data_IF_931249054646
#
_entry.id   IF_931249054646
#
_cell.length_a   1.000
_cell.length_b   1.000
_cell.length_c   1.000
_cell.angle_alpha   90.00
_cell.angle_beta   90.00
_cell.angle_gamma   90.00
#
_symmetry.space_group_name_H-M   'P 1'
#
loop_
_entity.id
_entity.type
_entity.pdbx_description
1 polymer ?
#
# COMPACT_ATOMS: atom_id res chain seq x y z
N UNK A 1 -5.70 -18.17 16.35
CA UNK A 1 -6.40 -16.88 16.04
C UNK A 1 -6.10 -16.14 14.92
N UNK A 2 -6.22 -15.01 14.10
CA UNK A 2 -6.21 -14.80 12.96
C UNK A 2 -6.08 -13.13 12.77
N UNK A 3 -5.40 -12.53 12.04
CA UNK A 3 -5.13 -11.02 12.16
C UNK A 3 -5.98 -10.62 10.74
N UNK A 4 -6.79 -9.42 11.03
CA UNK A 4 -7.79 -8.54 9.96
C UNK A 4 -6.82 -7.07 10.29
N UNK A 5 -7.03 -7.19 8.47
CA UNK A 5 -6.45 -5.82 9.01
C UNK A 5 -7.41 -4.83 7.76
N UNK A 6 -8.05 -3.99 8.07
CA UNK A 6 -9.30 -3.40 7.16
C UNK A 6 -8.18 -2.03 6.76
N UNK A 7 -9.13 -1.43 5.43
CA UNK A 7 -8.46 -0.34 4.88
C UNK A 7 -9.68 0.06 4.01
N UNK A 8 -9.37 1.60 3.97
CA UNK A 8 -10.85 1.96 3.21
C UNK A 8 -10.52 3.28 2.56
N UNK A 9 -11.31 3.75 1.30
CA UNK A 9 -10.82 4.72 0.32
C UNK A 9 -12.05 4.85 0.09
N UNK A 10 -12.21 6.61 0.08
CA UNK A 10 -13.04 7.28 -0.35
C UNK A 10 -13.63 8.03 0.77
N UNK A 11 -14.49 8.29 0.98
CA UNK A 11 -16.03 8.51 2.12
C UNK A 11 -16.88 7.96 2.17
N UNK A 12 -16.89 7.76 3.32
CA UNK A 12 -18.37 6.60 3.86
C UNK A 12 -19.29 8.02 4.18
N UNK A 13 -19.18 9.12 4.06
CA UNK A 13 -20.30 10.18 4.18
C UNK A 13 -21.04 10.60 3.05
N UNK A 14 -22.13 10.36 2.86
CA UNK A 14 -22.79 11.22 1.23
C UNK A 14 -22.68 12.87 1.25
N UNK A 15 -22.42 13.49 2.54
CA UNK A 15 -22.30 14.81 2.57
C UNK A 15 -20.98 15.27 2.35
N UNK A 16 -19.96 14.36 2.17
CA UNK A 16 -18.38 14.44 1.96
C UNK A 16 -17.75 13.89 1.04
N UNK A 17 -18.87 13.62 -0.05
CA UNK A 17 -18.59 12.60 -1.08
C UNK A 17 -17.51 13.49 -2.15
N UNK A 18 -16.04 13.02 -2.41
CA UNK A 18 -15.38 13.74 -3.09
C UNK A 18 -16.32 13.51 -4.67
N UNK A 19 -16.06 14.96 -5.44
CA UNK A 19 -16.62 14.59 -6.78
C UNK A 19 -15.85 13.97 -7.80
N UNK A 20 -14.56 13.76 -7.39
CA UNK A 20 -13.61 13.18 -8.11
C UNK A 20 -13.04 11.53 -7.55
N UNK A 21 -13.76 11.15 -6.75
CA UNK A 21 -13.51 10.15 -6.13
C UNK A 21 -15.06 9.58 -4.91
N UNK A 22 -16.17 9.67 -6.01
CA UNK A 22 -17.46 9.82 -5.57
C UNK A 22 -17.81 8.44 -4.75
N UNK A 23 -16.90 7.28 -4.64
CA UNK A 23 -16.65 5.92 -4.38
C UNK A 23 -16.36 5.65 -2.89
N UNK A 24 -16.78 5.40 -2.43
CA UNK A 24 -16.20 4.15 -0.93
C UNK A 24 -16.11 2.99 -1.32
N UNK A 25 -14.87 2.18 -0.84
CA UNK A 25 -14.30 0.89 -0.80
C UNK A 25 -13.83 1.00 0.71
N UNK A 26 -14.30 -0.56 1.14
CA UNK A 26 -13.45 -0.85 2.09
C UNK A 26 -12.95 -2.19 1.99
N UNK A 27 -11.66 -2.60 2.35
CA UNK A 27 -10.99 -3.74 1.87
C UNK A 27 -10.47 -4.53 3.21
N UNK A 28 -10.77 -5.85 3.50
CA UNK A 28 -10.26 -6.40 4.70
C UNK A 28 -9.24 -7.66 4.30
N UNK A 29 -8.00 -7.82 4.67
CA UNK A 29 -7.04 -8.80 4.68
C UNK A 29 -7.50 -9.57 6.13
N UNK A 30 -7.41 -11.14 5.91
CA UNK A 30 -6.70 -11.68 7.19
C UNK A 30 -5.81 -12.68 6.79
N UNK A 31 -4.66 -12.77 8.06
CA UNK A 31 -3.96 -13.41 8.20
C UNK A 31 -3.04 -14.11 9.23
N UNK A 32 -3.20 -15.55 8.89
CA UNK A 32 -2.52 -16.04 10.17
C UNK A 32 -1.53 -15.76 10.65
N UNK A 33 -1.28 -15.08 12.16
CA UNK A 33 0.08 -14.62 12.68
C UNK A 33 1.46 -14.49 12.23
N UNK A 34 1.48 -16.07 12.04
CA UNK A 34 2.86 -16.79 12.01
C UNK A 34 3.81 -16.86 10.48
N UNK A 35 1.89 -16.91 9.70
CA UNK A 35 2.72 -16.39 8.04
C UNK A 35 2.82 -14.62 7.95
N UNK A 36 1.89 -13.70 9.01
CA UNK A 36 2.54 -12.30 8.71
C UNK A 36 3.66 -12.40 9.16
N UNK A 37 4.24 -12.70 10.19
CA UNK A 37 5.29 -12.51 11.01
C UNK A 37 6.56 -12.54 10.16
N UNK A 38 6.71 -14.12 9.53
CA UNK A 38 7.54 -14.57 9.52
C UNK A 38 7.62 -14.68 7.57
N UNK A 39 6.30 -14.20 6.55
CA UNK A 39 6.85 -14.24 5.75
C UNK A 39 6.60 -13.06 4.74
N UNK A 40 5.28 -12.06 5.43
CA UNK A 40 4.28 -11.26 4.84
C UNK A 40 5.47 -9.51 4.99
N UNK A 41 5.81 -9.70 6.57
CA UNK A 41 6.37 -8.34 7.10
C UNK A 41 7.99 -8.15 6.56
N UNK A 42 8.64 -9.49 6.62
CA UNK A 42 9.59 -9.27 6.25
C UNK A 42 9.72 -9.54 4.47
N UNK A 43 8.80 -9.70 3.97
CA UNK A 43 8.59 -9.41 2.49
C UNK A 43 8.08 -7.87 2.32
N UNK A 44 7.65 -7.62 2.75
CA UNK A 44 7.41 -5.53 2.21
C UNK A 44 8.61 -4.99 3.57
N UNK A 45 9.13 -5.49 4.02
CA UNK A 45 10.59 -5.18 4.67
C UNK A 45 11.45 -4.76 3.50
N UNK A 46 11.47 -6.04 2.84
CA UNK A 46 13.13 -6.13 1.60
C UNK A 46 12.35 -5.36 0.69
N UNK A 47 10.68 -5.22 0.34
CA UNK A 47 10.73 -4.22 -0.95
C UNK A 47 10.64 -2.49 -0.46
N UNK A 48 10.58 -2.33 0.55
CA UNK A 48 10.56 -1.10 1.03
C UNK A 48 11.98 -0.87 0.80
N UNK A 49 13.28 -1.56 1.32
CA UNK A 49 14.14 -1.33 1.55
C UNK A 49 14.86 -1.25 -0.15
N UNK A 50 14.53 -2.27 -0.73
CA UNK A 50 15.07 -2.35 -2.27
C UNK A 50 14.87 -1.45 -3.20
N UNK A 51 13.11 -0.80 -2.83
CA UNK A 51 12.73 0.24 -3.91
C UNK A 51 12.75 1.69 -3.17
N UNK A 52 12.61 1.84 -2.21
CA UNK A 52 12.56 2.92 -1.00
C UNK A 52 13.63 3.31 -0.26
N UNK A 53 15.07 2.76 -0.49
CA UNK A 53 15.73 2.97 0.30
C UNK A 53 16.01 2.59 1.73
N UNK A 54 14.34 2.43 2.36
CA UNK A 54 14.38 2.00 3.84
C UNK A 54 13.17 1.46 4.34
N UNK A 55 13.15 1.07 4.91
CA UNK A 55 12.01 -0.10 5.39
C UNK A 55 10.72 0.98 6.57
N UNK A 56 11.81 2.39 6.39
CA UNK A 56 10.67 2.99 7.43
C UNK A 56 9.43 3.96 6.83
N UNK A 57 9.24 4.08 5.31
CA UNK A 57 8.05 4.71 4.76
C UNK A 57 6.92 3.70 5.29
N UNK A 58 5.98 4.33 5.06
CA UNK A 58 4.49 3.39 5.10
C UNK A 58 3.56 3.89 4.26
N UNK A 59 3.32 2.16 3.25
CA UNK A 59 2.65 2.37 2.46
C UNK A 59 1.37 3.18 2.16
N UNK A 60 0.82 4.32 1.99
CA UNK A 60 -0.07 4.64 2.01
C UNK A 60 -0.32 4.81 0.54
N UNK A 61 -1.89 3.89 0.15
CA UNK A 61 -2.45 3.80 -1.30
C UNK A 61 -2.35 5.67 -2.09
N UNK A 62 -2.94 6.11 -1.26
CA UNK A 62 -3.13 7.73 -1.72
C UNK A 62 -1.85 8.26 -1.94
N UNK A 63 -0.67 8.06 -1.69
CA UNK A 63 0.38 8.73 -1.53
C UNK A 63 0.78 8.31 -2.78
N UNK A 64 1.03 6.89 -2.85
CA UNK A 64 1.30 5.95 -4.11
C UNK A 64 1.02 6.45 -5.08
N UNK A 65 -0.28 6.26 -4.95
CA UNK A 65 -1.41 6.66 -6.50
C UNK A 65 -0.98 8.19 -6.97
N UNK A 66 -0.48 9.06 -6.40
CA UNK A 66 -0.46 10.33 -6.59
C UNK A 66 0.92 10.63 -6.89
N UNK A 67 1.59 9.82 -6.55
CA UNK A 67 2.63 9.89 -6.74
C UNK A 67 3.71 11.06 -5.82
N UNK A 68 3.13 11.01 -4.33
CA UNK A 68 3.82 11.83 -3.83
C UNK A 68 4.82 11.28 -2.46
N UNK A 69 6.09 12.75 -2.31
CA UNK A 69 6.96 12.38 -1.56
C UNK A 69 8.01 11.45 -1.91
N UNK A 70 8.38 10.36 -1.13
CA UNK A 70 9.18 9.22 -1.90
C UNK A 70 9.03 8.43 -2.86
N UNK A 71 7.40 8.40 -2.83
CA UNK A 71 6.33 7.41 -3.89
C UNK A 71 6.49 8.25 -5.44
N UNK A 72 6.97 9.40 -5.72
CA UNK A 72 7.32 9.79 -7.17
C UNK A 72 8.46 9.05 -8.37
N UNK A 73 9.07 8.56 -7.36
CA UNK A 73 10.43 7.89 -7.84
C UNK A 73 11.58 8.92 -8.47
N UNK A 74 11.49 10.12 -8.33
CA UNK A 74 12.57 10.96 -9.32
C UNK A 74 12.19 10.91 -10.52
N UNK A 75 10.35 10.54 -11.21
CA UNK A 75 10.08 10.80 -12.16
C UNK A 75 10.17 9.77 -13.18
N UNK A 76 11.05 8.33 -12.23
CA UNK A 76 11.29 7.06 -13.17
C UNK A 76 10.49 6.52 -12.84
N UNK A 77 9.25 6.29 -14.57
CA UNK A 77 8.41 5.26 -14.61
C UNK A 77 9.00 3.90 -14.50
N UNK A 78 10.02 3.26 -14.72
CA UNK A 78 10.41 2.07 -14.52
C UNK A 78 11.03 1.62 -13.52
N UNK A 79 11.45 2.85 -12.23
CA UNK A 79 11.38 2.56 -10.91
C UNK A 79 10.08 2.02 -10.24
N UNK A 80 9.07 2.99 -10.62
CA UNK A 80 7.78 3.02 -10.45
C UNK A 80 7.09 1.87 -10.33
N UNK A 81 7.13 1.36 -11.62
CA UNK A 81 5.92 -0.19 -12.26
C UNK A 81 7.18 -0.92 -11.53
N UNK A 82 8.74 -1.36 -11.16
CA UNK A 82 9.36 -2.41 -10.56
C UNK A 82 8.50 -2.28 -9.39
N UNK A 83 8.72 -1.06 -8.44
CA UNK A 83 7.93 -1.24 -7.30
C UNK A 83 6.48 -1.66 -7.53
N UNK A 84 5.83 -1.61 -8.00
CA UNK A 84 4.43 -1.59 -8.02
C UNK A 84 4.48 -3.21 -8.31
N UNK A 85 5.25 -3.75 -9.37
CA UNK A 85 5.24 -5.10 -9.48
C UNK A 85 5.20 -5.97 -8.60
N UNK A 86 6.31 -5.48 -7.57
CA UNK A 86 6.93 -5.92 -6.34
C UNK A 86 5.99 -6.21 -5.37
N UNK A 87 5.08 -5.37 -5.32
CA UNK A 87 4.34 -5.80 -4.09
C UNK A 87 2.87 -5.83 -4.46
N UNK A 88 2.67 -6.43 -5.56
CA UNK A 88 1.35 -7.08 -6.29
C UNK A 88 1.63 -8.59 -6.21
N UNK A 89 3.33 -8.91 -6.73
CA UNK A 89 3.44 -10.13 -5.90
C UNK A 89 3.62 -10.64 -4.70
N UNK A 90 3.60 -9.73 -3.58
CA UNK A 90 3.24 -10.03 -2.33
C UNK A 90 2.05 -10.09 -1.72
N UNK A 91 1.28 -8.99 -2.45
CA UNK A 91 -0.40 -9.29 -2.31
C UNK A 91 -0.89 -10.23 -2.99
#
# INVERSE_FOLDING_TARGET
MLLVYVDESGSPSSSRTDPNYPIFVMAACVFEPDVYASQLLPAVGALKIRHLGSDSPVLHESEIRKRLGIFNFKGDVQARTAFIEGLSRIV
#
